data_IF_857387899219
#
_entry.id   IF_857387899219
#
_cell.length_a   1.000
_cell.length_b   1.000
_cell.length_c   1.000
_cell.angle_alpha   90.00
_cell.angle_beta   90.00
_cell.angle_gamma   90.00
#
_symmetry.space_group_name_H-M   'P 1'
#
loop_
_entity.id
_entity.type
_entity.pdbx_description
1 polymer ?
#
# COMPACT_ATOMS: atom_id res chain seq x y z
N UNK A 1 -23.05 -16.61 -20.42
CA UNK A 1 -22.88 -16.42 -18.93
C UNK A 1 -21.90 -15.35 -19.29
N UNK A 2 -22.34 -13.91 -18.88
CA UNK A 2 -21.36 -12.66 -18.73
C UNK A 2 -20.28 -13.45 -17.06
N UNK A 3 -19.62 -13.62 -16.99
CA UNK A 3 -19.16 -13.48 -15.40
C UNK A 3 -18.88 -12.82 -14.76
N UNK A 4 -18.99 -13.11 -13.46
CA UNK A 4 -19.35 -11.81 -12.53
C UNK A 4 -17.96 -11.08 -12.70
N UNK A 5 -18.17 -9.52 -12.38
CA UNK A 5 -17.13 -9.04 -12.01
C UNK A 5 -15.93 -9.24 -11.16
N UNK A 6 -14.83 -9.41 -11.31
CA UNK A 6 -13.71 -9.87 -10.43
C UNK A 6 -13.14 -8.40 -10.06
N UNK A 7 -13.18 -8.26 -8.63
CA UNK A 7 -12.27 -6.98 -7.88
C UNK A 7 -11.02 -7.15 -7.41
N UNK A 8 -10.16 -6.53 -8.32
CA UNK A 8 -8.46 -6.66 -7.81
C UNK A 8 -7.73 -6.11 -6.71
N UNK A 9 -7.31 -6.36 -5.56
CA UNK A 9 -6.70 -5.80 -4.82
C UNK A 9 -5.78 -6.14 -4.87
N UNK A 10 -4.69 -4.87 -4.59
CA UNK A 10 -3.36 -4.74 -4.88
C UNK A 10 -3.07 -4.69 -3.55
N UNK A 11 -1.55 -5.19 -2.79
CA UNK A 11 -0.91 -5.31 -1.73
C UNK A 11 0.46 -5.16 -1.62
N UNK A 12 0.83 -4.40 -3.01
CA UNK A 12 2.13 -4.11 -3.04
C UNK A 12 3.01 -3.46 -2.31
N UNK A 13 2.30 -2.37 -1.36
CA UNK A 13 2.34 -1.22 -0.36
C UNK A 13 1.84 -1.74 0.96
N UNK A 14 1.84 -3.09 1.05
CA UNK A 14 1.42 -3.73 2.08
C UNK A 14 2.66 -5.16 2.01
N UNK A 15 1.96 -6.01 1.66
CA UNK A 15 2.35 -7.16 1.47
C UNK A 15 3.92 -7.21 1.30
N UNK A 16 4.00 -6.49 0.27
CA UNK A 16 5.87 -5.92 -1.02
C UNK A 16 6.19 -5.04 0.82
N UNK A 17 5.47 -4.49 1.53
CA UNK A 17 6.53 -3.90 3.14
C UNK A 17 8.21 -4.86 2.98
N UNK A 18 7.35 -5.82 3.48
CA UNK A 18 8.13 -7.36 4.08
C UNK A 18 9.55 -7.71 3.17
N UNK A 19 9.46 -6.74 1.63
CA UNK A 19 10.69 -7.36 0.87
C UNK A 19 11.33 -6.19 0.74
N UNK A 20 11.09 -5.14 1.29
CA UNK A 20 11.47 -3.77 1.54
C UNK A 20 12.03 -3.57 3.12
N UNK A 21 11.83 -4.46 3.76
CA UNK A 21 11.88 -4.70 5.24
C UNK A 21 11.00 -3.02 5.83
N UNK A 22 10.45 -3.17 5.45
CA UNK A 22 9.04 -1.48 5.79
C UNK A 22 9.49 -0.32 5.41
N UNK A 23 10.77 0.32 5.05
CA UNK A 23 11.07 0.97 4.16
C UNK A 23 11.04 2.16 3.36
N UNK A 24 9.46 1.73 3.06
CA UNK A 24 9.14 2.62 1.85
C UNK A 24 8.85 4.21 2.55
N UNK A 25 9.16 5.02 1.08
CA UNK A 25 9.03 6.39 1.58
C UNK A 25 8.17 7.28 1.03
N UNK A 26 7.01 7.75 1.50
CA UNK A 26 6.35 8.44 0.30
C UNK A 26 6.40 8.94 -0.55
N UNK A 27 7.64 9.14 -1.50
CA UNK A 27 7.59 9.20 -3.13
C UNK A 27 7.60 7.97 -3.44
N UNK A 28 8.06 6.74 -3.25
CA UNK A 28 7.55 5.57 -3.76
C UNK A 28 6.08 5.26 -3.67
N UNK A 29 5.56 5.32 -2.34
CA UNK A 29 4.02 5.07 -1.98
C UNK A 29 2.98 6.00 -3.15
N UNK A 30 3.80 7.02 -3.23
CA UNK A 30 2.88 7.88 -3.74
C UNK A 30 2.96 7.62 -5.66
N UNK A 31 3.58 7.56 -6.07
CA UNK A 31 4.39 6.55 -7.42
C UNK A 31 3.61 5.47 -7.52
N UNK A 32 3.74 4.66 -6.36
CA UNK A 32 3.01 3.13 -6.73
C UNK A 32 1.33 3.02 -6.88
N UNK A 33 0.86 3.96 -6.01
CA UNK A 33 -0.45 4.37 -5.39
C UNK A 33 -1.47 4.94 -6.86
N UNK A 34 0.06 6.32 -7.63
CA UNK A 34 -0.49 6.68 -8.70
C UNK A 34 -0.40 5.53 -9.95
N UNK A 35 0.51 4.53 -10.13
CA UNK A 35 0.38 3.97 -10.97
C UNK A 35 -0.75 2.58 -11.33
N UNK A 36 -1.15 2.43 -10.06
CA UNK A 36 -2.28 0.99 -9.54
C UNK A 36 -3.41 2.24 -9.53
N UNK A 37 -3.63 3.05 -9.35
CA UNK A 37 -5.26 3.73 -10.12
C UNK A 37 -4.83 3.96 -11.49
N UNK A 38 -3.91 4.50 -12.28
CA UNK A 38 -4.26 4.71 -13.46
C UNK A 38 -3.98 3.17 -14.20
N UNK A 39 -3.71 2.18 -13.60
CA UNK A 39 -4.13 0.54 -14.21
C UNK A 39 -5.45 0.17 -13.66
N UNK A 40 -6.43 0.79 -13.21
CA UNK A 40 -7.68 0.19 -13.18
C UNK A 40 -7.92 0.01 -11.59
N UNK A 41 -6.55 -0.41 -10.61
CA UNK A 41 -6.60 -1.49 -9.51
C UNK A 41 -7.88 -0.90 -8.42
N UNK A 42 -8.68 -1.11 -8.30
CA UNK A 42 -10.01 -1.09 -7.86
C UNK A 42 -9.72 -0.41 -6.07
N UNK A 43 -8.61 -1.51 -5.23
CA UNK A 43 -7.95 -1.42 -4.09
C UNK A 43 -6.82 -1.21 -3.98
N UNK A 44 -6.04 -0.61 -3.31
CA UNK A 44 -4.70 -0.67 -3.05
C UNK A 44 -4.28 -0.83 -1.36
N UNK A 45 -3.67 -1.68 -1.03
CA UNK A 45 -3.60 -1.83 0.55
C UNK A 45 -2.04 -1.30 0.62
N UNK A 46 -2.48 -0.35 2.17
CA UNK A 46 -1.33 0.48 2.45
C UNK A 46 -0.94 0.43 3.79
N UNK A 47 -0.13 -0.41 4.09
CA UNK A 47 0.06 -0.63 5.94
C UNK A 47 1.81 -0.89 6.16
N UNK A 48 2.33 -1.17 6.93
CA UNK A 48 3.25 -2.32 7.52
C UNK A 48 3.02 -3.81 7.22
N UNK A 49 3.92 -4.66 7.00
CA UNK A 49 3.98 -5.86 6.22
C UNK A 49 3.00 -6.64 7.25
N UNK A 50 2.91 -6.53 8.52
CA UNK A 50 2.29 -7.23 9.51
C UNK A 50 0.69 -6.17 9.90
N UNK A 51 0.11 -5.65 9.00
CA UNK A 51 -0.97 -4.50 8.94
C UNK A 51 -0.68 -3.31 10.20
N UNK A 52 -1.87 -2.34 10.62
CA UNK A 52 -1.36 -1.31 11.08
C UNK A 52 -1.18 -1.86 12.55
N UNK A 53 -0.07 -0.77 12.96
CA UNK A 53 1.10 -0.89 14.36
C UNK A 53 1.49 -1.99 14.39
N UNK A 54 2.30 -2.69 13.39
CA UNK A 54 3.11 -3.71 12.82
C UNK A 54 4.34 -3.12 13.12
N UNK A 55 4.79 -2.17 12.88
CA UNK A 55 5.91 -1.26 13.59
C UNK A 55 6.98 -1.26 14.56
N UNK A 56 7.52 -2.73 14.74
CA UNK A 56 8.12 -3.46 16.22
C UNK A 56 9.07 -3.61 16.39
N UNK A 57 9.96 -4.20 17.33
CA UNK A 57 11.03 -5.05 17.44
C UNK A 57 10.85 -6.42 16.79
N UNK A 58 9.60 -6.84 16.99
CA UNK A 58 9.49 -8.10 16.86
C UNK A 58 9.01 -8.50 15.39
N UNK A 59 8.92 -7.43 14.15
CA UNK A 59 8.58 -7.50 12.89
C UNK A 59 9.42 -6.35 12.05
N UNK A 60 10.28 -5.33 12.52
CA UNK A 60 10.75 -4.50 11.99
C UNK A 60 10.09 -2.76 12.34
N UNK A 61 10.79 -2.04 12.70
CA UNK A 61 10.28 -0.61 12.54
C UNK A 61 10.16 0.19 10.88
N UNK A 62 8.94 0.53 11.07
CA UNK A 62 8.54 1.30 9.31
C UNK A 62 9.84 2.69 9.27
N UNK A 63 10.54 2.81 8.35
CA UNK A 63 10.88 4.57 7.91
C UNK A 63 9.64 5.29 8.19
N UNK A 64 8.49 5.44 7.71
CA UNK A 64 7.54 5.82 7.83
C UNK A 64 6.13 6.11 8.30
N UNK A 65 5.14 6.28 9.12
CA UNK A 65 4.34 5.73 10.05
C UNK A 65 3.38 5.42 8.78
N UNK A 66 2.78 4.25 9.15
CA UNK A 66 1.45 3.72 8.51
C UNK A 66 0.67 4.57 7.83
N UNK A 67 0.19 5.48 8.87
CA UNK A 67 -1.03 6.52 8.58
C UNK A 67 -0.24 7.71 7.47
N UNK A 68 0.94 7.84 7.60
CA UNK A 68 1.34 8.88 7.14
C UNK A 68 1.50 8.23 5.12
N UNK A 69 1.76 7.36 5.09
CA UNK A 69 2.00 6.65 4.05
C UNK A 69 0.03 6.16 3.39
N UNK A 70 -0.14 5.89 4.34
CA UNK A 70 -1.54 5.67 3.84
C UNK A 70 -2.47 7.38 3.21
N UNK A 71 -2.22 7.91 4.09
CA UNK A 71 -2.43 9.73 3.62
C UNK A 71 -1.78 9.91 2.40
N UNK A 72 -0.50 9.50 2.31
CA UNK A 72 0.24 10.21 0.76
C UNK A 72 -0.07 9.33 -0.41
N UNK A 73 -0.63 8.00 -0.15
CA UNK A 73 -1.39 7.14 -1.19
C UNK A 73 -3.06 7.78 -1.44
N UNK A 74 -3.77 8.19 -0.63
CA UNK A 74 -4.92 8.40 -0.70
C UNK A 74 -4.66 10.22 -1.31
N UNK A 75 -3.50 10.66 -1.54
CA UNK A 75 -3.46 12.25 -2.07
C UNK A 75 -2.95 11.87 -3.74
N UNK A 76 -3.40 10.53 -4.07
CA UNK A 76 -2.77 10.26 -5.92
C UNK A 76 -3.92 9.75 -6.29
N UNK A 77 -5.03 8.91 -5.26
CA UNK A 77 -5.83 8.03 -6.20
C UNK A 77 -7.12 8.98 -6.57
N UNK A 78 -8.03 8.85 -7.40
CA UNK A 78 -8.96 9.50 -7.56
C UNK A 78 -10.24 8.49 -7.10
N UNK A 79 -11.35 9.21 -6.72
CA UNK A 79 -12.90 8.95 -6.41
C UNK A 79 -13.53 8.46 -6.98
#
# INVERSE_FOLDING_TARGET
MTLAPVRLTDTTLRDGSHAVRHRFTEDQTRRIARALDAAGIEVIEVTHGDGLAGSSFNYGFSLVRDIDLAAAAVSEVEA
#
